data_IF_409462767562
#
_entry.id   IF_409462767562
#
_cell.length_a   1.000
_cell.length_b   1.000
_cell.length_c   1.000
_cell.angle_alpha   90.00
_cell.angle_beta   90.00
_cell.angle_gamma   90.00
#
_symmetry.space_group_name_H-M   'P 1'
#
loop_
_entity.id
_entity.type
_entity.pdbx_description
1 polymer ?
#
# COMPACT_ATOMS: atom_id res chain seq x y z
N UNK A 1 14.54 -31.78 -6.43
CA UNK A 1 15.44 -31.84 -5.33
C UNK A 1 14.69 -32.81 -4.16
N UNK A 2 12.93 -32.41 -3.84
CA UNK A 2 12.41 -32.83 -2.51
C UNK A 2 11.88 -34.68 -2.86
N UNK A 3 11.72 -34.94 -4.56
CA UNK A 3 11.82 -36.04 -5.00
C UNK A 3 12.97 -36.62 -5.13
N UNK A 4 14.10 -36.20 -5.26
CA UNK A 4 15.03 -36.82 -5.57
C UNK A 4 16.47 -37.26 -4.22
N UNK A 5 16.02 -36.52 -3.15
CA UNK A 5 16.71 -36.73 -2.00
C UNK A 5 15.12 -37.86 -1.44
N UNK A 6 14.42 -37.66 -1.25
CA UNK A 6 13.61 -39.01 -0.14
C UNK A 6 13.58 -40.62 -1.48
N UNK A 7 13.98 -40.53 -2.24
CA UNK A 7 14.06 -41.34 -3.90
C UNK A 7 15.73 -42.21 -3.28
N UNK A 8 16.63 -41.39 -3.11
CA UNK A 8 17.89 -41.40 -2.47
C UNK A 8 17.61 -42.24 -0.90
N UNK A 9 16.77 -41.38 -0.49
CA UNK A 9 17.08 -42.20 1.25
C UNK A 9 16.02 -43.34 1.16
N UNK A 10 15.68 -44.52 0.31
CA UNK A 10 14.73 -45.46 -0.17
C UNK A 10 13.55 -45.61 0.40
N UNK A 11 12.73 -43.76 0.31
CA UNK A 11 11.55 -43.75 1.63
C UNK A 11 10.22 -43.92 0.88
N UNK A 12 10.19 -44.38 -0.55
CA UNK A 12 9.33 -44.59 -1.48
C UNK A 12 8.15 -43.65 -1.69
N UNK A 13 7.02 -43.21 -2.51
CA UNK A 13 6.09 -42.88 -2.47
C UNK A 13 5.53 -42.03 -1.26
N UNK A 14 5.59 -42.81 -0.35
CA UNK A 14 4.79 -41.99 0.91
C UNK A 14 5.81 -40.68 2.02
N UNK A 15 7.26 -41.74 1.97
CA UNK A 15 8.26 -40.18 2.35
C UNK A 15 8.16 -39.10 1.53
N UNK A 16 7.71 -39.33 -0.05
CA UNK A 16 7.77 -38.20 -0.62
C UNK A 16 7.06 -37.08 -0.32
N UNK A 17 5.58 -37.64 -0.30
CA UNK A 17 4.52 -37.31 0.20
C UNK A 17 4.47 -36.35 1.79
N UNK A 18 5.09 -37.15 2.54
CA UNK A 18 5.75 -36.32 3.92
C UNK A 18 6.19 -35.40 3.74
N UNK A 19 7.43 -35.89 3.17
CA UNK A 19 8.08 -34.37 2.74
C UNK A 19 7.53 -33.29 2.04
N UNK A 20 6.21 -33.27 1.01
CA UNK A 20 5.87 -32.27 0.52
C UNK A 20 4.84 -31.40 1.45
N UNK A 21 4.23 -32.82 2.06
CA UNK A 21 3.36 -32.25 3.28
C UNK A 21 4.19 -31.04 4.13
N UNK A 22 5.59 -31.47 4.78
CA UNK A 22 6.16 -30.41 5.40
C UNK A 22 6.90 -29.29 4.93
N UNK A 23 7.36 -29.48 3.33
CA UNK A 23 7.51 -28.40 2.79
C UNK A 23 7.01 -27.38 2.40
N UNK A 24 5.31 -27.72 2.00
CA UNK A 24 4.46 -26.89 2.50
C UNK A 24 4.08 -26.16 3.34
N UNK A 25 4.36 -27.01 4.99
CA UNK A 25 4.10 -26.38 5.91
C UNK A 25 5.56 -24.97 6.47
N UNK A 26 6.58 -25.11 6.00
CA UNK A 26 7.59 -24.64 6.07
C UNK A 26 7.48 -23.23 5.42
N UNK A 27 6.62 -23.76 3.96
CA UNK A 27 6.64 -22.12 3.18
C UNK A 27 5.70 -20.95 3.59
N UNK A 28 4.75 -21.63 4.93
CA UNK A 28 3.69 -20.89 5.08
C UNK A 28 4.35 -20.23 6.96
N UNK A 29 5.17 -21.59 7.46
CA UNK A 29 4.92 -21.02 8.91
C UNK A 29 6.39 -20.08 8.91
N UNK A 30 7.48 -20.03 7.76
CA UNK A 30 8.67 -19.06 7.75
C UNK A 30 7.77 -17.97 7.52
N UNK A 31 7.39 -17.45 6.58
CA UNK A 31 7.02 -16.01 5.83
C UNK A 31 6.24 -15.50 6.83
N UNK A 32 5.23 -16.30 7.78
CA UNK A 32 4.82 -16.00 9.50
C UNK A 32 5.41 -15.73 9.92
N UNK A 33 6.69 -16.13 10.60
CA UNK A 33 7.53 -16.35 11.81
C UNK A 33 8.46 -15.09 11.22
N UNK A 34 9.01 -14.51 10.25
CA UNK A 34 9.42 -13.54 9.75
C UNK A 34 8.55 -12.22 9.97
N UNK A 35 7.58 -12.08 9.34
CA UNK A 35 6.31 -11.06 9.56
C UNK A 35 6.02 -10.65 11.22
N UNK A 36 5.93 -12.09 12.07
CA UNK A 36 5.59 -11.63 13.49
C UNK A 36 7.19 -11.03 14.14
N UNK A 37 7.73 -11.84 13.70
CA UNK A 37 9.00 -10.85 14.05
C UNK A 37 9.60 -9.62 13.80
N UNK A 38 9.13 -9.30 13.08
CA UNK A 38 9.20 -7.53 12.14
C UNK A 38 7.97 -6.72 13.07
N UNK A 39 7.08 -7.51 12.99
CA UNK A 39 6.01 -6.69 13.60
C UNK A 39 6.28 -6.39 15.11
N UNK A 40 6.80 -7.89 15.75
CA UNK A 40 7.50 -7.25 17.53
C UNK A 40 8.23 -6.35 17.28
N UNK A 41 9.17 -6.69 16.30
CA UNK A 41 10.48 -5.36 16.14
C UNK A 41 9.86 -3.91 15.91
N UNK A 42 8.63 -4.03 15.23
CA UNK A 42 8.41 -2.25 14.76
C UNK A 42 7.97 -1.82 16.34
N UNK A 43 6.90 -2.71 16.90
CA UNK A 43 6.60 -2.10 18.43
C UNK A 43 7.38 -1.81 19.40
N UNK A 44 8.82 -3.03 19.83
CA UNK A 44 9.92 -2.71 20.03
C UNK A 44 10.53 -1.67 19.68
N UNK A 45 10.96 -1.11 18.76
CA UNK A 45 11.70 -0.13 18.30
C UNK A 45 10.88 1.25 18.15
N UNK A 46 9.68 1.35 18.72
CA UNK A 46 8.78 2.53 18.03
C UNK A 46 8.40 2.88 16.91
N UNK A 47 8.57 1.71 15.87
CA UNK A 47 8.13 2.12 14.42
C UNK A 47 6.53 1.90 14.35
N UNK A 48 5.49 2.79 13.46
CA UNK A 48 4.41 2.81 13.02
C UNK A 48 3.88 2.06 12.39
N UNK A 49 2.93 1.08 13.05
CA UNK A 49 2.37 -0.15 12.43
C UNK A 49 0.63 0.33 12.72
N UNK A 50 0.56 0.58 11.14
CA UNK A 50 -1.13 1.38 11.02
C UNK A 50 -1.79 -0.11 10.70
N UNK A 51 -1.78 -0.90 9.69
CA UNK A 51 -2.40 -2.12 9.81
C UNK A 51 -2.01 -3.64 9.95
N UNK A 52 -2.77 -4.66 10.33
CA UNK A 52 -2.25 -5.97 10.70
C UNK A 52 -3.75 -6.38 9.51
N UNK A 53 -3.11 -7.34 9.02
CA UNK A 53 -3.57 -8.17 7.94
C UNK A 53 -3.35 -9.28 8.85
N UNK A 54 -4.41 -10.40 9.52
CA UNK A 54 -3.94 -12.08 9.64
C UNK A 54 -4.69 -12.29 8.14
N UNK A 55 -4.38 -13.34 7.71
CA UNK A 55 -5.00 -14.29 6.42
C UNK A 55 -5.17 -13.56 5.18
N UNK A 56 -5.34 -14.51 3.79
CA UNK A 56 -5.83 -14.45 3.04
C UNK A 56 -7.66 -14.71 2.79
N UNK A 57 -8.05 -14.27 1.11
CA UNK A 57 -9.60 -14.29 1.30
C UNK A 57 -10.32 -13.36 1.71
N UNK A 58 -11.36 -13.29 1.59
CA UNK A 58 -12.35 -12.42 2.14
C UNK A 58 -12.42 -12.19 3.56
N UNK A 59 -12.60 -10.82 3.14
CA UNK A 59 -12.51 -10.19 4.84
C UNK A 59 -13.87 -10.51 5.86
N UNK A 60 -13.14 -11.26 6.88
CA UNK A 60 -14.41 -11.35 7.68
C UNK A 60 -14.50 -10.80 8.80
N UNK A 61 -13.86 -9.86 9.69
CA UNK A 61 -14.16 -8.58 10.37
C UNK A 61 -13.03 -7.87 10.09
N UNK A 62 -12.96 -6.13 10.54
CA UNK A 62 -11.94 -5.45 11.08
C UNK A 62 -11.98 -4.63 12.05
N UNK A 63 -11.31 -4.46 12.92
CA UNK A 63 -11.88 -3.60 14.06
C UNK A 63 -10.47 -2.93 14.52
N UNK A 64 -10.48 -1.77 14.78
CA UNK A 64 -9.32 -0.89 15.47
C UNK A 64 -9.08 -1.16 17.00
N UNK A 65 -7.62 -1.07 17.13
CA UNK A 65 -6.33 -1.28 18.13
C UNK A 65 -5.85 -0.03 18.54
N UNK A 66 -6.49 0.30 19.19
CA UNK A 66 -5.71 2.12 19.41
C UNK A 66 -5.65 2.71 17.92
N UNK A 67 -4.77 3.07 17.56
CA UNK A 67 -4.32 3.73 16.44
C UNK A 67 -4.20 2.40 15.10
N UNK A 68 -4.22 1.28 15.50
CA UNK A 68 -4.10 -0.25 14.61
C UNK A 68 -5.21 -0.65 13.58
N UNK A 69 -5.36 -0.52 12.53
CA UNK A 69 -6.52 -1.51 11.54
C UNK A 69 -6.32 -2.97 11.96
N UNK A 70 -6.69 -3.76 12.37
CA UNK A 70 -6.63 -5.10 12.49
C UNK A 70 -7.83 -5.89 11.65
N UNK A 71 -7.24 -6.25 10.59
CA UNK A 71 -8.38 -7.07 9.51
C UNK A 71 -8.27 -8.71 9.67
N UNK A 72 -9.29 -9.35 9.91
CA UNK A 72 -9.08 -10.70 10.25
C UNK A 72 -9.75 -11.23 8.69
N UNK A 73 -9.21 -12.07 7.23
CA UNK A 73 -9.73 -12.96 6.63
C UNK A 73 -9.65 -14.09 7.22
N UNK A 74 -10.42 -15.40 5.91
CA UNK A 74 -11.05 -16.28 6.17
C UNK A 74 -9.82 -17.18 6.14
N UNK A 75 -8.91 -17.58 5.60
CA UNK A 75 -7.61 -18.31 5.80
C UNK A 75 -6.88 -17.77 6.32
N UNK A 76 -6.24 -17.96 7.67
CA UNK A 76 -5.69 -17.49 8.42
C UNK A 76 -3.88 -17.63 8.59
N UNK A 77 -3.78 -18.14 6.89
CA UNK A 77 -2.40 -18.59 6.47
C UNK A 77 -0.92 -17.22 6.10
N UNK A 78 -1.61 -16.64 5.69
CA UNK A 78 -0.67 -15.31 5.71
C UNK A 78 -0.79 -14.03 7.33
N UNK A 79 0.42 -13.86 7.42
CA UNK A 79 0.52 -12.19 7.99
C UNK A 79 1.47 -11.47 7.19
N UNK A 80 0.43 -9.91 7.37
CA UNK A 80 0.67 -8.67 6.62
C UNK A 80 0.95 -7.83 7.92
N UNK A 81 1.60 -6.65 8.00
CA UNK A 81 1.55 -5.15 8.39
C UNK A 81 2.25 -4.28 7.89
N UNK A 82 1.63 -3.32 7.65
CA UNK A 82 2.05 -1.68 7.40
C UNK A 82 2.83 -1.66 8.10
N UNK A 83 3.91 -1.41 7.57
CA UNK A 83 5.27 -0.66 8.93
C UNK A 83 5.70 0.43 8.52
N UNK A 84 5.38 1.95 8.77
CA UNK A 84 5.42 2.86 8.59
C UNK A 84 7.19 3.80 9.40
N UNK A 85 7.71 4.14 9.04
CA UNK A 85 8.31 5.29 9.70
C UNK A 85 7.33 5.93 10.80
N UNK A 86 8.14 6.02 12.19
CA UNK A 86 7.54 7.30 13.26
C UNK A 86 8.15 8.36 13.66
N UNK A 87 9.46 7.76 14.02
CA UNK A 87 10.38 8.50 14.50
C UNK A 87 11.74 8.40 14.21
N UNK A 88 12.44 9.54 14.70
CA UNK A 88 14.01 9.63 14.14
C UNK A 88 14.51 8.72 15.54
N UNK A 89 16.00 8.08 15.54
CA UNK A 89 16.16 7.65 14.35
C UNK A 89 15.67 6.75 13.10
N UNK A 90 15.07 7.06 12.19
CA UNK A 90 14.17 6.16 11.72
C UNK A 90 14.84 5.00 10.88
N UNK A 91 16.26 5.17 10.39
CA UNK A 91 17.06 4.08 9.90
C UNK A 91 17.19 2.92 10.72
N UNK A 92 18.10 3.05 12.12
CA UNK A 92 18.49 2.18 12.87
C UNK A 92 17.11 1.46 13.57
N UNK A 93 16.15 2.46 13.76
CA UNK A 93 14.45 1.51 13.94
C UNK A 93 14.34 0.69 13.70
N UNK A 94 14.71 0.67 11.94
CA UNK A 94 13.80 0.29 11.13
C UNK A 94 14.88 -1.07 10.85
N UNK A 95 16.38 -0.84 10.57
CA UNK A 95 17.22 -2.10 10.99
C UNK A 95 17.28 -3.31 12.31
N UNK A 96 16.99 -2.66 13.05
CA UNK A 96 17.06 -3.52 14.39
C UNK A 96 15.52 -4.18 14.24
N UNK A 97 14.27 -3.85 13.58
CA UNK A 97 12.92 -4.47 13.30
C UNK A 97 13.58 -5.59 12.35
N UNK A 98 14.26 -5.07 11.43
CA UNK A 98 14.59 -6.32 10.70
C UNK A 98 15.28 -7.13 11.15
N UNK A 99 16.50 -6.81 12.00
CA UNK A 99 17.21 -8.25 12.72
C UNK A 99 16.31 -8.82 13.51
N UNK A 100 15.03 -8.58 14.44
CA UNK A 100 13.80 -8.96 15.19
C UNK A 100 13.83 -10.13 13.88
N UNK A 101 12.88 -9.46 13.00
CA UNK A 101 12.82 -10.60 11.86
C UNK A 101 13.79 -11.74 11.52
N UNK A 102 14.87 -11.56 11.28
CA UNK A 102 15.85 -12.31 10.94
C UNK A 102 15.92 -13.06 11.83
N UNK A 103 16.27 -13.00 13.18
CA UNK A 103 16.06 -13.81 14.61
C UNK A 103 15.02 -14.89 14.82
N UNK A 104 13.91 -14.22 14.41
CA UNK A 104 12.58 -15.30 13.88
C UNK A 104 12.50 -15.96 13.44
N UNK A 105 13.19 -15.73 11.83
CA UNK A 105 13.59 -16.68 11.15
C UNK A 105 14.59 -17.71 11.26
N UNK A 106 15.54 -17.42 11.88
CA UNK A 106 16.70 -18.50 11.78
C UNK A 106 16.11 -18.91 13.71
N UNK A 107 15.87 -18.83 14.29
CA UNK A 107 14.66 -19.30 15.23
C UNK A 107 13.89 -20.97 14.85
N UNK A 108 12.95 -20.49 13.87
CA UNK A 108 11.77 -21.45 12.99
C UNK A 108 13.14 -22.52 12.24
N UNK A 109 13.90 -21.94 11.29
CA UNK A 109 14.81 -22.79 10.93
C UNK A 109 15.60 -23.40 12.03
N UNK A 110 16.07 -23.28 13.05
CA UNK A 110 17.20 -23.86 13.87
C UNK A 110 15.96 -25.07 14.49
N UNK A 111 14.34 -25.05 14.95
CA UNK A 111 13.53 -25.75 15.37
C UNK A 111 13.54 -26.29 14.43
N UNK A 112 13.34 -26.53 12.98
CA UNK A 112 13.28 -27.22 12.20
C UNK A 112 14.16 -28.24 12.06
N UNK A 113 15.39 -27.75 11.94
CA UNK A 113 16.15 -28.98 12.04
C UNK A 113 16.49 -30.06 12.97
N UNK A 114 15.97 -29.23 13.96
CA UNK A 114 15.89 -30.58 15.17
C UNK A 114 14.55 -31.69 15.19
N UNK A 115 13.99 -31.42 14.09
CA UNK A 115 12.51 -32.52 13.15
C UNK A 115 13.48 -33.17 12.09
N UNK A 116 14.28 -32.90 11.58
CA UNK A 116 14.75 -33.38 10.25
C UNK A 116 14.96 -35.02 10.37
N UNK A 117 15.24 -36.04 11.01
CA UNK A 117 15.09 -37.14 11.54
C UNK A 117 14.11 -38.03 10.33
N UNK A 118 12.80 -37.24 10.30
CA UNK A 118 11.57 -37.86 9.22
C UNK A 118 11.61 -36.91 8.27
N UNK A 119 10.89 -37.62 7.37
CA UNK A 119 10.64 -37.76 5.45
C UNK A 119 10.23 -35.80 5.68
N UNK A 120 9.03 -35.52 6.45
CA UNK A 120 8.31 -34.27 6.88
C UNK A 120 9.54 -33.42 6.97
N UNK A 121 10.14 -33.93 7.71
CA UNK A 121 11.02 -33.30 8.92
C UNK A 121 12.56 -31.97 7.39
N UNK A 122 12.54 -33.30 6.62
CA UNK A 122 13.38 -33.06 5.27
C UNK A 122 12.65 -31.61 4.96
N UNK A 123 11.40 -32.10 4.67
CA UNK A 123 11.04 -31.59 3.31
C UNK A 123 10.75 -29.68 4.37
N UNK A 124 10.09 -29.76 5.57
CA UNK A 124 10.10 -28.79 6.65
C UNK A 124 11.38 -27.54 6.18
N UNK A 125 12.37 -28.23 6.61
CA UNK A 125 13.80 -27.49 6.64
C UNK A 125 14.20 -27.39 5.45
N UNK A 126 14.40 -27.63 4.29
CA UNK A 126 14.28 -27.95 2.91
C UNK A 126 13.50 -26.49 2.71
N UNK A 127 12.32 -26.79 2.43
CA UNK A 127 11.20 -25.54 2.67
C UNK A 127 11.47 -23.52 3.34
N UNK A 128 11.96 -24.11 4.42
CA UNK A 128 12.22 -22.91 5.73
C UNK A 128 13.50 -22.51 5.11
N UNK A 129 14.47 -23.38 4.80
CA UNK A 129 16.05 -23.07 4.70
C UNK A 129 16.16 -22.11 3.20
N UNK A 130 15.33 -22.52 1.84
CA UNK A 130 14.97 -21.69 0.91
C UNK A 130 14.58 -20.24 1.25
N UNK A 131 13.48 -20.64 2.28
CA UNK A 131 12.80 -19.23 2.16
C UNK A 131 12.99 -18.32 3.04
N UNK A 132 14.34 -18.72 4.20
CA UNK A 132 14.74 -17.99 4.87
C UNK A 132 15.93 -17.49 3.92
N UNK A 133 16.57 -18.23 2.97
CA UNK A 133 18.06 -17.33 2.03
C UNK A 133 17.18 -16.03 0.97
N UNK A 134 15.88 -16.85 0.70
CA UNK A 134 14.85 -15.49 -0.39
C UNK A 134 14.96 -14.54 0.51
N UNK A 135 14.12 -14.25 1.66
CA UNK A 135 14.12 -13.42 2.33
C UNK A 135 15.31 -12.37 2.81
N UNK A 136 16.41 -13.31 3.15
CA UNK A 136 17.56 -11.99 3.40
C UNK A 136 18.17 -11.86 1.31
N UNK A 137 17.95 -12.45 0.34
CA UNK A 137 18.27 -11.57 -0.71
C UNK A 137 17.33 -9.85 -0.38
N UNK A 138 18.47 -8.44 -0.82
CA UNK A 138 17.95 -7.71 -0.81
C UNK A 138 17.15 -7.37 -1.80
N UNK A 139 15.77 -7.14 -1.60
CA UNK A 139 14.62 -7.03 -2.45
C UNK A 139 13.91 -5.85 -2.28
N UNK A 140 13.57 -4.40 -3.25
CA UNK A 140 12.68 -3.92 -2.71
C UNK A 140 11.95 -3.67 -3.80
N UNK A 141 10.27 -4.09 -3.92
CA UNK A 141 9.48 -3.40 -5.22
C UNK A 141 8.24 -2.71 -4.14
N UNK A 142 7.04 -2.29 -5.26
CA UNK A 142 5.75 -1.73 -4.62
C UNK A 142 5.52 -2.79 -3.53
N UNK A 143 4.73 -2.44 -2.98
CA UNK A 143 4.15 -3.29 -1.44
C UNK A 143 4.82 -4.43 -0.84
N UNK A 144 6.31 -4.46 -1.98
CA UNK A 144 7.28 -5.55 -0.15
C UNK A 144 8.23 -5.28 -0.48
N UNK A 145 8.91 -4.99 0.71
CA UNK A 145 10.26 -4.95 1.32
C UNK A 145 10.85 -6.27 1.76
N UNK A 146 12.00 -6.48 1.24
CA UNK A 146 12.44 -7.50 1.97
C UNK A 146 13.15 -7.35 3.11
N UNK A 147 13.53 -8.33 4.18
CA UNK A 147 13.93 -8.61 5.46
C UNK A 147 15.69 -8.40 5.11
N UNK A 148 16.14 -8.85 4.17
CA UNK A 148 17.34 -8.79 3.75
C UNK A 148 17.74 -7.00 3.08
N UNK A 149 17.01 -6.02 2.61
CA UNK A 149 16.83 -5.18 2.21
C UNK A 149 17.12 -3.83 3.11
N UNK A 150 16.08 -4.23 4.51
CA UNK A 150 16.27 -3.51 5.53
C UNK A 150 17.35 -4.16 6.34
N UNK A 151 18.30 -4.97 6.56
CA UNK A 151 19.53 -5.59 7.47
C UNK A 151 20.42 -4.99 6.64
N UNK A 152 20.53 -5.24 4.81
CA UNK A 152 21.87 -4.89 3.95
C UNK A 152 21.75 -3.89 3.35
N UNK A 153 20.71 -3.37 2.60
CA UNK A 153 19.96 -2.30 1.61
C UNK A 153 20.25 -0.81 2.35
N UNK A 154 19.25 -0.92 3.50
CA UNK A 154 19.01 0.60 4.22
C UNK A 154 20.42 1.43 5.05
N UNK A 155 21.51 0.62 5.63
CA UNK A 155 22.04 0.52 5.79
C UNK A 155 23.55 1.55 4.87
N UNK A 156 23.64 0.80 3.97
CA UNK A 156 24.08 1.26 2.74
C UNK A 156 23.43 2.82 1.76
N UNK A 157 22.49 3.10 1.80
CA UNK A 157 21.89 4.16 1.08
C UNK A 157 22.58 5.17 1.24
N UNK A 158 22.64 6.06 0.15
CA UNK A 158 22.80 7.36 -0.45
C UNK A 158 22.40 8.57 0.90
N UNK A 159 23.61 9.11 1.05
CA UNK A 159 22.19 10.41 2.00
C UNK A 159 21.33 11.34 1.39
N UNK A 160 21.24 11.48 -0.21
CA UNK A 160 19.87 11.86 -1.06
C UNK A 160 19.11 10.58 -0.36
N UNK A 161 18.95 9.47 -0.65
CA UNK A 161 18.07 8.41 -0.14
C UNK A 161 17.45 8.53 1.25
N UNK A 162 18.50 8.27 1.83
CA UNK A 162 18.37 8.09 3.44
C UNK A 162 17.42 9.47 3.95
N UNK A 163 17.63 10.67 3.43
CA UNK A 163 16.65 11.88 3.39
C UNK A 163 15.42 11.82 2.96
N UNK A 164 14.90 11.14 1.74
CA UNK A 164 14.08 10.69 1.50
C UNK A 164 13.00 9.25 2.48
N UNK A 165 14.15 8.58 2.79
CA UNK A 165 13.46 7.52 3.74
C UNK A 165 13.27 8.40 5.20
N UNK A 166 13.91 9.31 5.69
CA UNK A 166 13.52 10.18 6.68
C UNK A 166 12.43 10.81 6.24
N UNK A 167 12.10 11.49 5.37
CA UNK A 167 10.65 12.30 4.88
C UNK A 167 9.65 11.57 5.16
N UNK A 168 10.28 9.78 5.08
CA UNK A 168 8.58 9.04 5.16
C UNK A 168 8.13 9.27 6.53
N UNK A 169 8.66 9.54 7.37
CA UNK A 169 7.83 9.69 8.96
C UNK A 169 7.22 11.18 8.75
N UNK A 170 7.67 12.32 8.19
CA UNK A 170 6.61 13.45 8.04
C UNK A 170 5.66 12.99 6.89
N UNK A 171 5.56 11.96 6.02
CA UNK A 171 5.04 11.87 5.25
C UNK A 171 3.66 11.14 5.76
N UNK A 172 3.86 9.87 6.67
CA UNK A 172 3.03 9.32 7.42
C UNK A 172 1.73 10.41 8.59
N UNK A 173 3.04 11.15 9.32
CA UNK A 173 2.53 11.57 9.87
C UNK A 173 1.51 12.79 9.14
N UNK A 174 2.00 13.58 8.48
CA UNK A 174 0.65 14.43 7.41
C UNK A 174 -0.47 13.57 6.89
N UNK A 175 -0.21 12.32 6.33
CA UNK A 175 -1.46 11.64 6.18
C UNK A 175 -2.51 11.15 7.41
N UNK A 176 -1.77 10.67 8.12
CA UNK A 176 -2.83 10.20 9.27
C UNK A 176 -3.96 12.02 9.59
N UNK A 177 -2.92 13.00 9.94
CA UNK A 177 -4.16 13.72 10.09
C UNK A 177 -4.46 13.96 8.97
N UNK A 178 -4.22 14.01 7.89
CA UNK A 178 -5.52 14.31 6.63
C UNK A 178 -6.61 13.27 6.29
N UNK A 179 -5.97 11.72 7.32
CA UNK A 179 -7.30 11.12 7.29
C UNK A 179 -8.45 11.49 8.48
N UNK A 180 -7.85 11.99 9.47
CA UNK A 180 -8.37 12.39 10.85
C UNK A 180 -9.44 13.74 10.66
N UNK A 181 -9.16 14.42 9.41
CA UNK A 181 -9.54 16.05 8.56
C UNK A 181 -8.41 16.79 9.27
N UNK A 182 -7.49 16.92 9.74
CA UNK A 182 -6.89 18.25 10.43
C UNK A 182 -5.97 18.46 9.63
N UNK A 183 -6.27 19.58 8.40
CA UNK A 183 -6.05 20.33 7.18
C UNK A 183 -4.71 20.73 7.52
N UNK A 184 -5.21 21.55 8.61
CA UNK A 184 -4.03 23.01 9.02
C UNK A 184 -2.48 22.46 9.90
N UNK A 185 -3.03 21.12 10.70
CA UNK A 185 -1.78 20.64 11.34
C UNK A 185 -1.29 19.17 10.30
N UNK A 186 -1.99 19.27 9.11
CA UNK A 186 -1.38 18.19 8.33
C UNK A 186 -0.08 19.31 7.25
N UNK A 187 -0.73 20.39 6.99
CA UNK A 187 0.23 21.47 6.52
C UNK A 187 1.56 22.08 7.03
N UNK A 188 1.07 22.22 8.66
CA UNK A 188 1.90 22.59 9.49
C UNK A 188 3.61 21.22 8.97
N UNK A 189 3.11 20.18 9.40
CA UNK A 189 4.03 19.03 9.29
C UNK A 189 4.57 18.91 7.59
N UNK A 190 4.10 19.36 6.79
CA UNK A 190 4.25 19.33 5.26
C UNK A 190 5.53 20.50 5.38
N UNK A 191 5.46 21.51 6.13
CA UNK A 191 6.41 23.28 5.70
C UNK A 191 7.30 22.51 6.64
N UNK A 192 7.19 21.89 7.83
CA UNK A 192 8.59 21.44 8.58
C UNK A 192 9.22 20.41 7.80
N UNK A 193 8.25 19.56 7.05
CA UNK A 193 9.40 18.35 6.03
C UNK A 193 10.12 19.54 5.20
N UNK A 194 9.25 20.30 4.24
CA UNK A 194 10.16 21.32 3.29
C UNK A 194 11.29 22.11 3.57
N UNK A 195 11.06 22.62 5.01
CA UNK A 195 12.51 23.12 5.64
C UNK A 195 13.86 21.99 5.79
N UNK A 196 13.45 20.95 6.28
CA UNK A 196 14.46 19.98 6.27
C UNK A 196 14.97 19.63 4.60
N UNK A 197 14.02 19.01 4.14
CA UNK A 197 14.25 18.16 2.52
C UNK A 197 13.26 18.97 1.47
N UNK A 198 13.52 20.42 1.15
CA UNK A 198 12.80 21.21 0.18
C UNK A 198 13.00 20.29 -1.12
N UNK A 199 13.94 19.20 -1.67
CA UNK A 199 13.86 18.94 -2.82
C UNK A 199 13.61 17.42 -2.70
N UNK A 200 12.82 17.20 -1.34
CA UNK A 200 12.54 15.55 -1.63
C UNK A 200 11.00 15.47 -2.36
N UNK A 201 11.27 14.06 -3.45
CA UNK A 201 10.08 13.83 -3.76
C UNK A 201 8.81 13.39 -3.27
N UNK A 202 9.44 13.11 -1.62
CA UNK A 202 8.53 12.68 -0.60
C UNK A 202 7.78 14.07 -0.18
N UNK A 203 8.22 15.46 -0.22
CA UNK A 203 7.65 16.30 0.30
C UNK A 203 7.05 17.36 -0.48
N UNK A 204 7.40 17.03 -1.78
CA UNK A 204 6.29 17.55 -2.97
C UNK A 204 5.30 16.84 -3.17
N UNK A 205 5.27 14.94 -2.92
CA UNK A 205 3.90 14.37 -3.04
C UNK A 205 2.88 15.13 -1.48
N UNK A 206 3.63 14.80 -0.32
CA UNK A 206 3.36 15.50 0.70
C UNK A 206 2.14 16.49 0.63
N UNK A 207 2.72 17.95 -0.13
CA UNK A 207 2.32 19.06 -0.69
C UNK A 207 1.34 18.61 -1.82
N UNK A 208 1.32 17.97 -2.74
CA UNK A 208 0.61 17.63 -3.59
C UNK A 208 -0.71 16.80 -2.79
N UNK A 209 -0.35 16.40 -1.63
CA UNK A 209 -1.72 15.77 -0.93
C UNK A 209 -2.38 16.52 -0.48
N UNK A 210 -1.95 17.26 0.32
CA UNK A 210 -2.59 18.63 1.13
C UNK A 210 -3.67 19.59 0.43
N UNK A 211 -2.70 20.05 -0.81
CA UNK A 211 -3.42 20.93 -2.03
C UNK A 211 -4.65 19.74 -2.23
N UNK A 212 -4.46 18.59 -2.55
CA UNK A 212 -5.73 17.65 -2.91
C UNK A 212 -7.03 17.98 -2.04
N UNK A 213 -6.37 18.13 -0.48
CA UNK A 213 -7.34 17.42 0.59
C UNK A 213 -8.14 19.01 0.79
N UNK A 214 -7.37 20.13 0.08
CA UNK A 214 -7.68 21.79 0.20
C UNK A 214 -8.96 21.88 -1.19
N UNK A 215 -9.17 20.75 -2.09
CA UNK A 215 -9.59 20.69 -3.23
C UNK A 215 -8.93 21.91 -4.18
N UNK A 216 -7.63 22.13 -3.86
CA UNK A 216 -6.92 22.38 -5.03
C UNK A 216 -5.80 21.36 -5.95
N UNK A 217 -6.68 20.76 -6.80
CA UNK A 217 -6.14 19.98 -7.47
C UNK A 217 -5.06 20.37 -8.97
N UNK A 218 -5.58 21.26 -9.24
CA UNK A 218 -5.05 22.14 -10.54
C UNK A 218 -3.24 22.32 -9.81
N UNK A 219 -3.29 23.13 -8.70
CA UNK A 219 -1.79 23.03 -7.64
C UNK A 219 -0.88 21.73 -7.57
N UNK A 220 -2.11 21.19 -7.14
CA UNK A 220 -1.61 19.62 -6.65
C UNK A 220 -0.81 18.74 -8.00
N UNK A 221 -1.81 18.80 -9.56
CA UNK A 221 -1.20 18.29 -10.36
C UNK A 221 -0.13 18.77 -10.95
N UNK A 222 0.04 20.25 -11.16
CA UNK A 222 1.09 20.83 -11.97
C UNK A 222 2.81 20.62 -10.52
N UNK A 223 2.27 20.43 -9.59
CA UNK A 223 3.41 20.22 -8.89
C UNK A 223 3.77 18.94 -8.91
N UNK A 224 2.93 17.50 -9.05
CA UNK A 224 3.65 16.26 -9.54
C UNK A 224 4.18 16.84 -11.28
N UNK A 225 3.81 17.74 -11.77
CA UNK A 225 4.46 17.31 -13.11
C UNK A 225 5.43 18.40 -13.26
N UNK A 226 5.49 18.78 -12.20
CA UNK A 226 7.24 19.73 -12.11
C UNK A 226 8.28 19.03 -11.38
N UNK A 227 7.91 17.87 -10.30
CA UNK A 227 8.69 16.63 -9.64
C UNK A 227 8.88 16.00 -10.98
N UNK A 228 8.09 15.57 -12.09
CA UNK A 228 8.36 14.61 -12.87
C UNK A 228 9.30 15.00 -13.76
N UNK A 229 9.15 16.27 -13.99
CA UNK A 229 10.56 17.01 -15.25
C UNK A 229 11.47 17.11 -14.82
N UNK A 230 11.58 17.36 -13.27
CA UNK A 230 12.84 17.82 -12.86
C UNK A 230 13.91 16.49 -11.82
N UNK A 231 12.91 15.56 -11.77
CA UNK A 231 13.36 14.34 -11.20
C UNK A 231 12.94 12.86 -11.98
N UNK A 232 13.86 12.04 -12.44
CA UNK A 232 14.37 10.63 -12.79
C UNK A 232 14.16 9.58 -11.62
N UNK A 233 13.29 9.62 -11.42
CA UNK A 233 12.90 8.51 -10.24
C UNK A 233 12.97 7.10 -10.76
N UNK A 234 13.47 6.09 -9.92
CA UNK A 234 13.55 4.79 -10.21
C UNK A 234 11.36 4.42 -10.46
N UNK A 235 12.10 3.24 -11.11
CA UNK A 235 10.51 2.39 -11.87
C UNK A 235 9.42 2.43 -10.92
N UNK A 236 10.39 1.97 -9.30
CA UNK A 236 8.87 2.06 -8.38
C UNK A 236 8.60 3.30 -8.02
N UNK A 237 9.23 4.23 -7.88
CA UNK A 237 8.82 5.85 -6.98
C UNK A 237 8.26 6.49 -8.26
N UNK A 238 8.59 6.16 -9.50
CA UNK A 238 7.98 6.69 -10.50
C UNK A 238 6.52 6.32 -10.79
N UNK A 239 6.16 4.94 -10.71
CA UNK A 239 4.95 4.13 -10.29
C UNK A 239 3.94 4.75 -9.40
N UNK A 240 4.01 5.46 -8.23
CA UNK A 240 3.55 6.07 -7.29
C UNK A 240 3.25 6.99 -7.54
N UNK A 241 4.49 7.96 -8.39
CA UNK A 241 3.97 9.29 -8.54
C UNK A 241 3.15 9.58 -9.92
N UNK A 242 3.08 8.58 -10.91
CA UNK A 242 2.11 8.41 -12.19
C UNK A 242 0.62 8.08 -11.53
N UNK A 243 0.78 6.99 -10.86
CA UNK A 243 -0.71 6.30 -10.31
C UNK A 243 -1.16 8.42 -9.34
N UNK A 244 -0.81 8.77 -8.60
CA UNK A 244 -1.03 10.05 -7.94
C UNK A 244 -0.77 11.10 -8.81
N UNK A 245 -0.37 11.54 -10.01
CA UNK A 245 -0.81 12.39 -11.25
C UNK A 245 -1.48 12.08 -11.62
N UNK A 246 -2.30 10.31 -12.51
CA UNK A 246 -3.66 9.96 -12.94
C UNK A 246 -4.66 10.60 -12.23
N UNK A 247 -4.22 10.36 -10.53
CA UNK A 247 -5.67 10.79 -9.93
C UNK A 247 -5.90 11.99 -9.60
N UNK A 248 -5.23 12.90 -9.36
CA UNK A 248 -5.08 14.19 -9.72
C UNK A 248 -5.70 14.87 -10.72
N UNK A 249 -4.76 14.24 -11.86
CA UNK A 249 -5.29 15.21 -13.15
C UNK A 249 -6.85 14.94 -13.36
N UNK A 250 -7.49 13.68 -13.27
CA UNK A 250 -8.60 13.35 -13.60
C UNK A 250 -9.64 14.41 -12.40
N UNK A 251 -9.03 14.39 -11.36
CA UNK A 251 -10.10 15.47 -10.09
C UNK A 251 -10.09 16.71 -10.51
N UNK A 252 -8.67 17.23 -11.06
CA UNK A 252 -9.08 18.50 -11.82
C UNK A 252 -9.52 18.70 -12.86
N UNK A 253 -9.41 17.88 -13.75
CA UNK A 253 -10.29 17.42 -15.12
C UNK A 253 -11.98 18.01 -14.83
N UNK A 254 -12.24 16.80 -13.30
CA UNK A 254 -13.66 16.83 -13.09
C UNK A 254 -14.24 17.69 -12.39
N UNK A 255 -13.28 18.72 -11.98
CA UNK A 255 -13.66 19.95 -11.20
C UNK A 255 -13.76 20.99 -12.09
N UNK A 256 -13.37 20.36 -13.41
CA UNK A 256 -13.40 22.27 -14.14
C UNK A 256 -12.07 22.95 -13.70
N UNK A 257 -10.87 22.67 -12.83
CA UNK A 257 -9.73 23.46 -12.67
C UNK A 257 -8.58 23.56 -13.73
N UNK A 258 -8.94 22.44 -14.62
CA UNK A 258 -7.94 22.33 -15.61
C UNK A 258 -8.60 21.41 -17.18
N UNK A 259 -8.47 22.36 -18.56
CA UNK A 259 -9.02 21.72 -19.28
C UNK A 259 -8.90 19.99 -19.69
N UNK A 260 -9.78 19.69 -20.19
CA UNK A 260 -10.16 17.95 -20.63
C UNK A 260 -9.14 17.63 -21.72
N UNK A 261 -8.90 18.55 -22.85
CA UNK A 261 -8.54 18.17 -24.09
C UNK A 261 -7.09 18.00 -24.03
N UNK A 262 -6.13 18.75 -23.02
CA UNK A 262 -4.85 18.28 -22.81
C UNK A 262 -4.84 17.54 -21.90
N UNK A 263 -5.15 17.14 -20.40
CA UNK A 263 -4.91 16.69 -19.20
C UNK A 263 -5.12 15.03 -19.47
N UNK A 264 -6.40 15.30 -20.07
CA UNK A 264 -6.74 13.51 -20.41
C UNK A 264 -6.15 12.39 -20.84
N UNK A 265 -5.58 12.69 -21.94
CA UNK A 265 -4.30 12.06 -22.50
C UNK A 265 -3.03 11.80 -21.53
N UNK A 266 -2.64 13.06 -20.73
CA UNK A 266 -1.00 12.53 -19.75
C UNK A 266 -1.93 12.06 -18.76
N UNK A 267 -3.22 12.10 -18.05
CA UNK A 267 -3.10 11.07 -17.34
C UNK A 267 -3.90 9.17 -17.18
N UNK A 268 -4.27 9.29 -18.40
CA UNK A 268 -4.58 7.90 -19.13
C UNK A 268 -3.19 7.45 -19.28
N UNK A 269 -2.31 8.14 -20.11
CA UNK A 269 -1.23 7.41 -20.44
C UNK A 269 -0.31 7.45 -19.16
N UNK A 270 -0.10 8.41 -17.83
CA UNK A 270 0.10 7.96 -16.61
C UNK A 270 -0.33 6.87 -15.79
N UNK A 271 -1.45 6.47 -15.93
CA UNK A 271 -2.24 5.58 -15.21
C UNK A 271 -1.80 4.28 -15.76
N UNK A 272 -1.62 3.96 -17.47
CA UNK A 272 -1.06 2.91 -17.84
C UNK A 272 0.39 2.69 -17.58
N UNK A 273 1.39 3.71 -17.17
CA UNK A 273 2.45 3.54 -17.21
C UNK A 273 2.66 3.29 -15.86
N UNK A 274 1.94 3.98 -15.15
CA UNK A 274 2.12 3.24 -13.55
C UNK A 274 2.15 1.74 -13.28
N UNK A 275 0.63 1.20 -14.06
CA UNK A 275 0.50 -0.07 -13.92
C UNK A 275 1.28 -0.71 -14.60
N UNK A 276 2.34 -0.30 -15.93
CA UNK A 276 3.22 -1.00 -16.45
C UNK A 276 4.82 -0.98 -15.73
N UNK A 277 4.76 -0.03 -14.65
CA UNK A 277 5.87 -0.24 -14.08
C UNK A 277 5.34 -1.04 -12.34
N UNK A 278 4.54 -1.74 -12.55
CA UNK A 278 4.54 -2.53 -11.05
C UNK A 278 3.67 -1.98 -10.50
N UNK A 279 2.95 -1.01 -10.36
CA UNK A 279 2.03 -0.91 -9.61
C UNK A 279 0.23 -1.76 -9.86
N UNK A 280 -0.08 -1.74 -8.80
CA UNK A 280 -1.33 -2.85 -8.63
C UNK A 280 -2.57 -2.09 -8.98
N UNK A 281 -2.98 -2.55 -10.10
CA UNK A 281 -3.93 -2.29 -10.81
C UNK A 281 -5.46 -2.57 -10.06
N UNK A 282 -5.41 -3.27 -9.49
CA UNK A 282 -6.55 -3.35 -8.24
C UNK A 282 -6.67 -1.93 -7.41
N UNK A 283 -5.90 -1.60 -7.16
CA UNK A 283 -5.54 -0.13 -6.04
C UNK A 283 -6.02 0.82 -7.18
N UNK A 284 -5.89 1.03 -8.56
CA UNK A 284 -6.04 1.63 -9.45
C UNK A 284 -8.27 1.98 -10.00
N UNK A 285 -8.60 0.68 -9.12
CA UNK A 285 -9.73 0.56 -9.77
C UNK A 285 -10.65 2.17 -9.82
N UNK A 286 -10.93 2.84 -8.52
CA UNK A 286 -10.95 4.10 -8.42
C UNK A 286 -10.43 5.10 -9.32
N UNK A 287 -9.26 5.34 -9.24
CA UNK A 287 -8.62 5.99 -10.85
C UNK A 287 -9.22 5.75 -11.83
N UNK A 288 -9.14 4.89 -12.36
CA UNK A 288 -9.89 4.15 -13.43
C UNK A 288 -11.20 4.04 -13.78
N UNK A 289 -11.91 3.69 -12.15
CA UNK A 289 -13.62 4.16 -12.43
C UNK A 289 -13.59 5.95 -12.89
N UNK A 290 -13.21 6.97 -12.40
CA UNK A 290 -13.12 8.17 -12.58
C UNK A 290 -12.80 8.66 -13.89
N UNK A 291 -11.92 7.83 -14.67
CA UNK A 291 -11.52 8.26 -16.30
C UNK A 291 -13.01 7.69 -16.87
N UNK A 292 -13.36 6.57 -16.28
CA UNK A 292 -14.24 6.08 -16.77
C UNK A 292 -15.61 7.01 -17.08
N UNK A 293 -15.93 7.61 -15.70
CA UNK A 293 -17.00 8.14 -15.67
C UNK A 293 -17.05 9.61 -16.54
N UNK A 294 -15.42 10.14 -17.09
CA UNK A 294 -15.41 11.27 -17.37
C UNK A 294 -15.38 10.94 -18.87
N UNK A 295 -15.28 10.45 -19.50
CA UNK A 295 -15.22 9.53 -20.78
C UNK A 295 -16.76 9.23 -21.47
N UNK A 296 -17.79 9.29 -19.96
CA UNK A 296 -18.70 9.19 -20.22
C UNK A 296 -19.53 7.52 -19.82
N UNK A 297 -18.59 6.53 -19.58
CA UNK A 297 -18.95 5.06 -19.63
C UNK A 297 -19.57 5.30 -18.42
N UNK A 298 -20.59 4.46 -18.33
CA UNK A 298 -21.38 5.17 -17.10
C UNK A 298 -21.07 3.97 -16.29
N UNK A 299 -21.40 2.68 -16.34
CA UNK A 299 -21.81 1.73 -16.04
C UNK A 299 -20.04 0.79 -15.72
N UNK A 300 -19.67 1.37 -16.46
CA UNK A 300 -18.08 0.91 -15.66
C UNK A 300 -17.54 1.70 -15.10
N UNK A 301 -17.52 3.00 -14.64
CA UNK A 301 -17.63 3.76 -13.88
C UNK A 301 -17.94 2.90 -12.61
N UNK A 302 -18.94 2.43 -12.45
CA UNK A 302 -19.92 2.29 -11.33
C UNK A 302 -19.36 0.60 -10.72
N UNK A 303 -19.02 0.00 -11.65
CA UNK A 303 -18.22 -1.79 -11.64
C UNK A 303 -16.79 -0.90 -11.11
N UNK A 304 -16.02 -0.24 -11.42
CA UNK A 304 -14.26 0.01 -10.61
C UNK A 304 -14.85 0.81 -10.10
N UNK A 305 -15.99 2.12 -9.46
CA UNK A 305 -15.56 2.52 -8.40
C UNK A 305 -16.43 1.73 -6.90
N UNK A 306 -17.25 0.75 -7.14
CA UNK A 306 -17.91 -0.22 -6.48
C UNK A 306 -16.39 -1.47 -5.98
N UNK A 307 -15.74 -1.58 -6.85
CA UNK A 307 -14.33 -2.60 -6.74
C UNK A 307 -13.40 -1.61 -5.97
N UNK A 308 -13.38 -0.62 -6.21
CA UNK A 308 -12.11 0.66 -5.61
C UNK A 308 -12.78 0.37 -4.24
N UNK A 309 -13.61 1.03 -3.87
CA UNK A 309 -14.66 0.97 -2.49
C UNK A 309 -14.46 -0.16 -1.40
N UNK A 310 -14.34 -1.15 -2.41
CA UNK A 310 -14.09 -2.04 -1.69
C UNK A 310 -12.60 -2.64 -0.95
N UNK A 311 -11.79 -2.47 -2.15
CA UNK A 311 -10.36 -2.95 -1.72
C UNK A 311 -9.48 -1.46 -1.30
N UNK A 312 -10.15 -0.32 -0.96
CA UNK A 312 -9.39 1.36 -0.42
C UNK A 312 -8.27 0.72 0.10
N UNK A 313 -7.22 1.38 0.18
CA UNK A 313 -6.50 1.22 1.56
C UNK A 313 -6.66 2.43 2.45
N UNK A 314 -7.20 3.47 2.25
CA UNK A 314 -7.42 4.34 3.35
C UNK A 314 -8.63 5.03 3.17
N UNK A 315 -9.11 5.81 4.12
CA UNK A 315 -10.70 6.13 4.62
C UNK A 315 -11.28 7.27 3.07
N UNK A 316 -10.22 8.44 3.24
CA UNK A 316 -10.25 9.00 1.93
C UNK A 316 -10.55 8.34 0.69
N UNK A 317 -9.56 7.90 0.60
CA UNK A 317 -9.68 7.40 -1.24
C UNK A 317 -10.63 6.54 -1.01
N UNK A 318 -11.61 5.70 -0.22
CA UNK A 318 -13.22 5.11 -0.01
C UNK A 318 -13.97 5.99 -0.33
N UNK A 319 -14.08 7.04 0.73
CA UNK A 319 -14.84 7.97 0.05
C UNK A 319 -14.82 8.96 -1.13
N UNK A 320 -13.87 8.93 -2.01
CA UNK A 320 -13.44 9.25 -3.25
C UNK A 320 -13.87 8.41 -4.29
N UNK A 321 -13.96 7.19 -3.91
CA UNK A 321 -14.64 6.18 -4.81
C UNK A 321 -16.23 5.57 -4.38
N UNK A 322 -16.44 5.84 -3.64
CA UNK A 322 -17.65 6.52 -3.76
C UNK A 322 -18.16 7.52 -3.84
N UNK A 323 -17.75 8.87 -4.24
CA UNK A 323 -18.22 9.76 -4.91
C UNK A 323 -18.27 9.27 -6.42
N UNK A 324 -17.31 8.89 -6.60
CA UNK A 324 -17.30 8.50 -7.85
C UNK A 324 -18.62 7.70 -8.50
N UNK A 325 -18.71 6.92 -7.70
CA UNK A 325 -19.95 5.67 -7.68
C UNK A 325 -21.45 6.60 -7.68
N UNK A 326 -21.60 7.25 -6.53
CA UNK A 326 -23.11 8.53 -6.24
C UNK A 326 -22.77 9.31 -7.70
N UNK A 327 -21.54 9.77 -8.43
CA UNK A 327 -22.03 10.85 -9.58
C UNK A 327 -22.37 9.73 -10.67
N UNK A 328 -21.83 8.54 -10.90
CA UNK A 328 -22.35 7.18 -11.88
C UNK A 328 -23.93 6.85 -11.74
N UNK A 329 -24.26 6.99 -10.58
CA UNK A 329 -25.92 6.79 -10.23
C UNK A 329 -26.36 8.17 -10.78
N UNK A 330 -26.16 9.02 -10.28
CA UNK A 330 -26.50 10.45 -11.04
C UNK A 330 -26.83 10.78 -12.73
N UNK A 331 -25.33 10.03 -13.09
CA UNK A 331 -25.37 10.05 -14.42
C UNK A 331 -26.30 8.70 -15.31
N UNK A 332 -26.90 8.05 -14.76
CA UNK A 332 -27.93 7.16 -14.75
C UNK A 332 -29.61 7.58 -14.70
N UNK A 333 -29.43 8.38 -13.93
CA UNK A 333 -30.55 9.25 -13.22
C UNK A 333 -31.24 8.56 -11.80
N UNK A 334 -30.52 7.91 -11.12
CA UNK A 334 -30.80 7.07 -10.03
C UNK A 334 -30.63 7.59 -8.84
N UNK A 335 -31.27 8.46 -8.61
CA UNK A 335 -30.55 9.61 -7.44
C UNK A 335 -30.98 9.07 -6.56
N UNK A 336 -31.38 7.95 -6.03
CA UNK A 336 -31.92 7.12 -4.95
C UNK A 336 -30.45 6.68 -3.88
N UNK A 337 -29.74 5.48 -5.18
CA UNK A 337 -28.85 4.93 -5.43
C UNK A 337 -27.43 6.03 -5.31
N UNK A 338 -27.52 7.25 -5.85
CA UNK A 338 -26.55 7.84 -5.77
C UNK A 338 -26.80 8.95 -4.24
N UNK A 339 -27.80 8.94 -3.72
CA UNK A 339 -27.59 9.23 -2.29
C UNK A 339 -27.62 7.92 -1.15
N UNK A 340 -27.26 7.03 -1.08
CA UNK A 340 -27.00 5.86 -0.79
C UNK A 340 -25.53 5.93 -0.47
N UNK A 341 -24.79 5.87 -1.94
CA UNK A 341 -23.41 6.47 -1.91
C UNK A 341 -22.62 7.52 -1.23
N UNK A 342 -23.62 8.64 -1.40
CA UNK A 342 -22.99 9.50 -1.20
C UNK A 342 -23.45 9.48 0.71
N UNK A 343 -24.23 9.35 1.16
CA UNK A 343 -24.28 8.72 2.46
C UNK A 343 -23.13 8.23 3.05
N UNK A 344 -22.86 7.10 2.31
CA UNK A 344 -21.80 6.28 3.14
C UNK A 344 -20.18 7.40 3.23
N UNK A 345 -20.05 8.07 2.04
CA UNK A 345 -19.14 8.82 1.85
C UNK A 345 -18.17 9.55 2.82
N UNK A 346 -19.89 10.51 3.16
CA UNK A 346 -20.16 11.48 4.34
C UNK A 346 -19.89 10.79 5.72
N UNK A 347 -20.38 9.54 6.32
CA UNK A 347 -20.34 8.52 7.05
C UNK A 347 -18.24 8.68 7.26
N UNK A 348 -17.74 8.46 6.40
CA UNK A 348 -16.05 8.15 6.38
C UNK A 348 -15.51 9.52 6.17
N UNK A 349 -15.57 10.57 5.20
CA UNK A 349 -14.68 11.58 5.18
C UNK A 349 -15.89 13.03 4.36
N UNK A 350 -16.70 13.52 5.50
CA UNK A 350 -17.82 14.15 4.80
C UNK A 350 -17.15 16.01 4.53
N UNK A 351 -16.35 15.82 4.97
CA UNK A 351 -15.22 17.00 4.66
C UNK A 351 -14.14 16.81 3.62
N UNK A 352 -13.97 15.54 2.81
CA UNK A 352 -13.36 15.51 1.22
C UNK A 352 -13.74 16.40 0.01
N UNK A 353 -13.20 17.11 -0.20
CA UNK A 353 -13.87 17.46 -1.58
C UNK A 353 -14.70 17.51 -2.35
N UNK A 354 -13.97 16.26 -3.08
CA UNK A 354 -14.73 15.38 -3.82
C UNK A 354 -16.66 14.74 -3.56
N UNK A 355 -15.96 14.54 -1.92
CA UNK A 355 -17.28 14.60 -1.27
C UNK A 355 -18.65 15.55 -1.02
N UNK A 356 -17.94 16.92 -0.63
CA UNK A 356 -18.45 18.43 -0.63
C UNK A 356 -19.28 18.12 -1.93
N UNK A 357 -18.32 18.38 -3.22
CA UNK A 357 -18.55 18.79 -3.93
C UNK A 357 -19.89 17.81 -4.83
N UNK A 358 -20.02 16.57 -4.64
CA UNK A 358 -20.90 15.62 -5.19
C UNK A 358 -22.65 15.97 -4.07
N UNK A 359 -22.03 16.36 -3.27
CA UNK A 359 -23.56 17.01 -2.41
C UNK A 359 -24.15 17.97 -3.12
N UNK A 360 -23.05 19.10 -3.26
CA UNK A 360 -23.83 20.22 -4.10
C UNK A 360 -24.45 20.17 -5.25
N UNK A 361 -24.23 18.93 -6.41
CA UNK A 361 -24.13 18.44 -7.07
C UNK A 361 -26.00 18.14 -7.00
N UNK A 362 -25.68 16.99 -5.90
CA UNK A 362 -26.99 16.18 -5.62
C UNK A 362 -27.95 16.52 -4.89
N UNK A 363 -27.97 18.02 -4.80
CA UNK A 363 -28.83 18.88 -3.71
C UNK A 363 -30.07 20.07 -4.44
N UNK A 364 -28.90 19.99 -6.11
CA UNK A 364 -29.68 20.99 -7.08
C UNK A 364 -30.18 20.34 -7.66
N UNK A 365 -30.58 18.53 -8.02
CA UNK A 365 -31.36 17.52 -8.41
C UNK A 365 -31.85 17.11 -8.29
#
# INVERSE_FOLDING_TARGET
>A
MLTALELLLGKGPGGIALAAAGALLGAIALPAAIRAGLLLGSFLFGLRVSNIVIGAMRRVTSFRLGGVLVTVRALPVVLSADIGPRREPVVTRSVLAAATSALSGLLVVGACLLAAGSSFGHGLVLATTASMVHALIPRRAPLNTSTGWLLFGLPRMSESRRLEFRAGAYAAEAHALLQDGELDAAEAVVDELAEIAPNARTTASCRATVHQARGEFDRATMLLLHTLSTHSPEAREMSYLLAGLAGLALSAVEAGQLPSEDLLPTAEQALQDSVGLGFPRFELSGTFGLLALINGETERAKQLAELGARNAASGTTRADNLATLARAHMARGDNVSARAALAEAEGIAAWWPRVCSTRERLTIC
#
